data_IF_908997707989
#
_entry.id   IF_908997707989
#
_cell.length_a   1.000
_cell.length_b   1.000
_cell.length_c   1.000
_cell.angle_alpha   90.00
_cell.angle_beta   90.00
_cell.angle_gamma   90.00
#
_symmetry.space_group_name_H-M   'P 1'
#
loop_
_entity.id
_entity.type
_entity.pdbx_description
1 polymer ?
#
# COMPACT_ATOMS: atom_id res chain seq x y z
N UNK A 1 2.13 17.37 -11.39
CA UNK A 1 0.87 17.12 -11.62
C UNK A 1 0.09 15.83 -10.49
N UNK A 2 -0.92 16.76 -10.23
CA UNK A 2 -2.25 15.91 -9.00
C UNK A 2 -2.69 15.16 -9.83
N UNK A 3 -2.71 14.00 -10.40
CA UNK A 3 -3.67 13.00 -10.89
C UNK A 3 -5.03 12.78 -9.95
N UNK A 4 -5.67 12.55 -10.83
CA UNK A 4 -7.22 12.61 -10.02
C UNK A 4 -7.32 10.86 -10.39
N UNK A 5 -8.43 10.23 -9.31
CA UNK A 5 -8.70 9.34 -8.81
C UNK A 5 -9.40 8.46 -10.49
N UNK A 6 -10.16 9.38 -10.98
CA UNK A 6 -11.34 9.21 -11.59
C UNK A 6 -11.17 10.94 -12.37
N UNK A 7 -10.09 10.69 -13.94
CA UNK A 7 -10.17 11.68 -14.67
C UNK A 7 -10.96 11.71 -15.81
N UNK A 8 -11.63 13.00 -16.18
CA UNK A 8 -12.95 12.99 -17.04
C UNK A 8 -13.09 11.77 -18.06
N UNK A 9 -11.41 11.93 -18.60
CA UNK A 9 -11.14 11.08 -19.55
C UNK A 9 -11.79 9.70 -19.70
N UNK A 10 -11.93 8.94 -17.84
CA UNK A 10 -11.91 8.20 -17.82
C UNK A 10 -13.59 7.74 -17.00
N UNK A 11 -14.33 8.66 -16.76
CA UNK A 11 -15.73 8.28 -16.62
C UNK A 11 -16.89 7.64 -17.43
N UNK A 12 -16.48 7.61 -18.78
CA UNK A 12 -17.36 7.04 -19.76
C UNK A 12 -16.84 5.40 -20.16
N UNK A 13 -15.59 5.08 -19.64
CA UNK A 13 -14.97 3.92 -19.48
C UNK A 13 -15.89 3.24 -18.11
N UNK A 14 -15.56 3.82 -17.24
CA UNK A 14 -16.06 4.09 -15.48
C UNK A 14 -17.85 3.28 -15.91
N UNK A 15 -18.00 3.88 -16.63
CA UNK A 15 -19.69 3.98 -16.34
C UNK A 15 -20.25 2.81 -17.37
N UNK A 16 -19.48 2.44 -18.40
CA UNK A 16 -19.53 1.43 -18.99
C UNK A 16 -19.28 -0.10 -18.37
N UNK A 17 -18.24 0.43 -18.25
CA UNK A 17 -17.85 -1.04 -17.50
C UNK A 17 -18.40 -1.61 -16.08
N UNK A 18 -18.91 -0.36 -15.37
CA UNK A 18 -20.50 -1.06 -14.32
C UNK A 18 -21.43 -1.79 -14.81
N UNK A 19 -21.52 -0.38 -16.20
CA UNK A 19 -22.83 -1.26 -16.70
C UNK A 19 -23.03 -2.56 -16.87
N UNK A 20 -21.57 -2.92 -17.81
CA UNK A 20 -21.70 -4.05 -18.38
C UNK A 20 -21.67 -5.36 -17.49
N UNK A 21 -20.67 -4.66 -16.06
CA UNK A 21 -20.84 -5.86 -15.42
C UNK A 21 -22.20 -6.07 -14.42
N UNK A 22 -22.75 -5.30 -14.43
CA UNK A 22 -24.27 -5.37 -13.73
C UNK A 22 -25.19 -5.78 -14.76
N UNK A 23 -24.71 -5.87 -16.01
CA UNK A 23 -25.94 -6.22 -16.75
C UNK A 23 -25.79 -7.66 -17.27
N UNK A 24 -24.49 -8.31 -17.08
CA UNK A 24 -24.00 -9.66 -16.71
C UNK A 24 -24.90 -10.12 -15.81
N UNK A 25 -25.05 -9.73 -14.82
CA UNK A 25 -25.71 -9.68 -13.27
C UNK A 25 -27.12 -9.43 -13.49
N UNK A 26 -27.74 -9.18 -14.54
CA UNK A 26 -29.33 -9.21 -14.24
C UNK A 26 -30.18 -10.46 -15.29
N UNK A 27 -31.49 -9.95 -14.86
CA UNK A 27 -32.43 -10.67 -15.11
C UNK A 27 -34.20 -9.70 -15.99
N UNK A 28 -34.17 -10.27 -16.65
CA UNK A 28 -35.44 -9.29 -17.41
C UNK A 28 -34.95 -7.39 -17.45
N UNK A 29 -33.35 -7.26 -17.60
CA UNK A 29 -33.02 -5.76 -17.47
C UNK A 29 -32.86 -5.49 -16.20
N UNK A 30 -33.23 -6.03 -14.90
CA UNK A 30 -33.08 -5.78 -13.81
C UNK A 30 -32.09 -6.18 -12.71
N UNK A 31 -31.39 -5.41 -12.34
CA UNK A 31 -30.30 -6.48 -11.34
C UNK A 31 -30.70 -6.77 -9.69
N UNK A 32 -30.15 -8.04 -10.08
CA UNK A 32 -30.55 -8.95 -9.34
C UNK A 32 -30.49 -8.18 -7.85
N UNK A 33 -31.51 -7.98 -6.56
CA UNK A 33 -31.49 -7.43 -5.74
C UNK A 33 -30.10 -7.78 -4.58
N UNK A 34 -29.93 -9.32 -4.33
CA UNK A 34 -28.93 -9.51 -4.12
C UNK A 34 -27.43 -9.62 -3.69
N UNK A 35 -26.95 -8.29 -5.44
CA UNK A 35 -26.18 -7.98 -6.09
C UNK A 35 -25.65 -6.68 -5.14
N UNK A 36 -26.70 -6.01 -5.13
CA UNK A 36 -27.09 -4.84 -4.40
C UNK A 36 -26.97 -5.11 -2.83
N UNK A 37 -27.62 -5.96 -2.30
CA UNK A 37 -27.50 -6.45 -0.89
C UNK A 37 -25.77 -6.83 -0.35
N UNK A 38 -25.50 -7.54 -1.20
CA UNK A 38 -23.84 -7.85 -1.18
C UNK A 38 -22.64 -6.45 -1.12
N UNK A 39 -23.24 -5.63 -2.17
CA UNK A 39 -22.31 -4.10 -2.08
C UNK A 39 -22.28 -3.80 -0.88
N UNK A 40 -23.76 -2.98 -0.99
CA UNK A 40 -24.30 -2.53 0.60
C UNK A 40 -23.78 -3.51 2.00
N UNK A 41 -23.91 -4.69 2.36
CA UNK A 41 -22.97 -5.15 3.17
C UNK A 41 -21.63 -4.96 3.30
N UNK A 42 -20.65 -5.54 1.73
CA UNK A 42 -19.34 -4.99 1.91
C UNK A 42 -18.52 -3.59 2.31
N UNK A 43 -19.62 -2.94 1.60
CA UNK A 43 -18.92 -1.44 2.05
C UNK A 43 -19.21 -0.81 3.08
N UNK A 44 -20.58 -1.11 4.05
CA UNK A 44 -20.94 -0.94 5.23
C UNK A 44 -22.31 0.45 4.92
N UNK A 45 -22.87 0.28 4.01
CA UNK A 45 -23.17 1.42 3.25
C UNK A 45 -25.05 1.30 2.31
N UNK A 46 -25.23 2.87 2.44
CA UNK A 46 -27.06 2.19 1.92
C UNK A 46 -27.03 2.78 0.45
N UNK A 47 -27.03 2.02 -0.40
CA UNK A 47 -27.26 2.81 -2.07
C UNK A 47 -28.82 2.92 -1.48
N UNK A 48 -29.28 3.92 -2.35
CA UNK A 48 -30.80 4.89 -2.16
C UNK A 48 -31.35 4.48 -3.62
N UNK A 49 -31.24 2.80 -4.01
CA UNK A 49 -31.50 2.86 -5.67
C UNK A 49 -33.31 1.94 -5.15
N UNK A 50 -33.79 2.18 -6.24
CA UNK A 50 -34.82 1.78 -6.58
C UNK A 50 -35.20 0.21 -6.06
N UNK A 51 -36.18 -0.88 -5.76
CA UNK A 51 -36.22 -2.09 -6.33
C UNK A 51 -36.01 -2.71 -7.80
N UNK A 52 -35.93 -2.96 -7.80
CA UNK A 52 -35.91 -3.27 -9.54
C UNK A 52 -34.94 -2.06 -10.46
N UNK A 53 -34.13 -1.80 -10.15
CA UNK A 53 -32.69 -0.80 -10.81
C UNK A 53 -32.22 -1.37 -12.10
N UNK A 54 -32.48 -0.95 -13.23
CA UNK A 54 -31.55 -1.40 -14.45
C UNK A 54 -30.27 -1.36 -13.92
N UNK A 55 -29.28 -2.20 -14.91
CA UNK A 55 -28.30 -1.58 -14.60
C UNK A 55 -27.44 -0.24 -14.85
N UNK A 56 -28.08 0.77 -15.90
CA UNK A 56 -27.83 1.71 -15.53
C UNK A 56 -28.34 2.90 -14.67
N UNK A 57 -29.31 2.52 -13.85
CA UNK A 57 -29.80 3.45 -12.59
C UNK A 57 -28.54 2.69 -11.52
N UNK A 58 -28.51 1.84 -11.26
CA UNK A 58 -27.35 0.96 -10.44
C UNK A 58 -25.94 2.06 -10.25
N UNK A 59 -25.66 2.07 -11.88
CA UNK A 59 -24.19 2.45 -11.87
C UNK A 59 -24.37 3.96 -11.78
N UNK A 60 -25.45 5.28 -12.46
CA UNK A 60 -25.93 6.81 -11.82
C UNK A 60 -25.67 6.90 -10.66
N UNK A 61 -26.46 5.53 -9.63
CA UNK A 61 -26.55 6.05 -8.51
C UNK A 61 -25.08 5.15 -7.71
N UNK A 62 -24.23 4.31 -7.90
CA UNK A 62 -22.70 4.50 -7.49
C UNK A 62 -22.33 5.49 -8.14
N UNK A 63 -22.07 6.31 -9.36
CA UNK A 63 -21.15 7.17 -9.30
C UNK A 63 -21.81 8.45 -8.43
N UNK A 64 -22.90 9.10 -8.68
CA UNK A 64 -23.55 9.85 -7.33
C UNK A 64 -23.33 10.21 -6.08
N UNK A 65 -22.93 8.87 -5.39
CA UNK A 65 -21.48 8.98 -4.44
C UNK A 65 -20.63 9.67 -4.51
N UNK A 66 -19.96 9.55 -5.69
CA UNK A 66 -18.90 10.21 -6.11
C UNK A 66 -17.62 9.21 -6.06
N UNK A 67 -16.51 9.73 -6.45
CA UNK A 67 -15.15 8.96 -6.30
C UNK A 67 -14.71 8.06 -5.47
N UNK A 68 -14.72 7.99 -4.41
CA UNK A 68 -14.02 7.78 -3.30
C UNK A 68 -15.16 6.41 -3.33
N UNK A 69 -16.46 6.63 -3.14
CA UNK A 69 -17.40 5.48 -3.05
C UNK A 69 -17.47 4.79 -4.65
N UNK A 70 -17.57 5.35 -5.63
CA UNK A 70 -17.28 4.53 -7.17
C UNK A 70 -16.04 3.71 -7.04
N UNK A 71 -14.89 4.11 -6.60
CA UNK A 71 -13.41 3.13 -6.52
C UNK A 71 -13.76 1.99 -5.13
N UNK A 72 -14.13 2.19 -4.09
CA UNK A 72 -14.72 1.11 -3.58
C UNK A 72 -15.40 0.43 -4.36
N UNK A 73 -16.48 0.73 -4.75
CA UNK A 73 -17.13 -0.67 -5.27
C UNK A 73 -16.49 -1.38 -6.38
N UNK A 74 -15.60 -0.88 -7.46
CA UNK A 74 -15.01 -1.18 -8.19
C UNK A 74 -13.89 -2.10 -7.57
N UNK A 75 -13.14 -1.95 -6.74
CA UNK A 75 -11.91 -2.07 -5.83
C UNK A 75 -12.85 -3.82 -5.54
N UNK A 76 -14.62 -3.63 -5.27
CA UNK A 76 -14.79 -4.72 -4.57
C UNK A 76 -15.20 -5.69 -5.21
N UNK A 77 -15.33 -5.34 -6.43
CA UNK A 77 -16.06 -6.18 -8.16
C UNK A 77 -14.76 -6.65 -8.44
N UNK A 78 -13.84 -5.77 -8.56
CA UNK A 78 -12.59 -6.76 -8.66
C UNK A 78 -11.80 -7.97 -7.84
N UNK A 79 -12.24 -7.42 -6.60
CA UNK A 79 -12.01 -8.44 -5.97
C UNK A 79 -12.41 -9.73 -5.96
N UNK A 80 -13.68 -10.05 -6.57
CA UNK A 80 -14.75 -11.19 -6.99
C UNK A 80 -14.08 -11.83 -8.17
N UNK A 81 -13.54 -11.33 -8.75
CA UNK A 81 -12.87 -11.61 -10.04
C UNK A 81 -11.93 -12.68 -10.06
N UNK A 82 -12.08 -13.63 -9.96
CA UNK A 82 -11.32 -14.67 -9.98
C UNK A 82 -10.53 -14.53 -11.51
N UNK A 83 -8.75 -15.31 -11.06
CA UNK A 83 -7.89 -15.44 -12.57
C UNK A 83 -7.84 -17.03 -12.64
N UNK A 84 -8.56 -16.98 -13.46
CA UNK A 84 -8.65 -18.27 -14.40
C UNK A 84 -7.64 -18.99 -15.02
N UNK A 85 -6.80 -17.88 -15.66
CA UNK A 85 -5.86 -18.16 -16.66
C UNK A 85 -4.66 -17.74 -16.23
N UNK A 86 -3.81 -18.70 -15.64
CA UNK A 86 -2.43 -17.65 -14.79
C UNK A 86 -1.56 -17.09 -15.31
N UNK A 87 -1.76 -17.19 -17.38
CA UNK A 87 -0.51 -16.08 -18.43
C UNK A 87 -1.69 -14.86 -18.30
N UNK A 88 -2.73 -14.47 -18.02
CA UNK A 88 -3.52 -13.86 -18.93
C UNK A 88 -4.77 -12.99 -18.04
N UNK A 89 -5.07 -11.75 -17.85
CA UNK A 89 -5.65 -11.23 -17.24
C UNK A 89 -6.92 -11.53 -17.65
N UNK A 90 -8.58 -11.30 -16.79
CA UNK A 90 -9.54 -11.47 -17.69
C UNK A 90 -9.35 -10.07 -18.61
N UNK A 91 -10.50 -10.05 -19.54
CA UNK A 91 -10.48 -8.71 -20.35
C UNK A 91 -11.04 -7.99 -19.94
N UNK A 92 -12.12 -7.56 -19.04
CA UNK A 92 -12.71 -6.95 -18.45
C UNK A 92 -11.84 -5.78 -17.53
N UNK A 93 -10.74 -6.82 -16.76
CA UNK A 93 -9.79 -6.54 -15.78
C UNK A 93 -8.57 -5.49 -16.38
N UNK A 94 -8.14 -6.29 -17.68
CA UNK A 94 -6.93 -6.04 -18.64
C UNK A 94 -7.53 -4.63 -19.43
N UNK A 95 -8.92 -4.49 -20.06
CA UNK A 95 -9.62 -3.00 -20.70
C UNK A 95 -9.72 -2.18 -19.39
N UNK A 96 -9.96 -2.32 -18.44
CA UNK A 96 -10.02 -1.09 -17.33
C UNK A 96 -9.05 -0.84 -16.87
N UNK A 97 -7.39 -1.54 -16.71
CA UNK A 97 -6.49 -1.09 -16.51
C UNK A 97 -5.77 -0.10 -17.70
N UNK A 98 -5.97 -0.83 -18.84
CA UNK A 98 -5.15 -0.11 -20.08
C UNK A 98 -5.59 1.22 -19.73
N UNK A 99 -7.28 1.57 -19.82
CA UNK A 99 -7.97 3.11 -19.50
C UNK A 99 -8.10 3.09 -19.01
N UNK A 100 -7.60 2.90 -17.71
CA UNK A 100 -6.48 3.52 -16.27
C UNK A 100 -5.33 4.17 -16.74
N UNK A 101 -4.57 3.83 -17.11
CA UNK A 101 -3.12 3.83 -17.68
C UNK A 101 -3.36 5.11 -18.83
N UNK A 102 -4.13 5.06 -19.80
CA UNK A 102 -4.27 5.90 -20.95
C UNK A 102 -4.87 7.26 -20.37
N UNK A 103 -5.73 7.30 -19.50
CA UNK A 103 -6.85 8.53 -18.92
C UNK A 103 -5.42 8.82 -17.66
N UNK A 104 -4.26 8.72 -17.41
CA UNK A 104 -3.73 9.18 -16.35
C UNK A 104 -3.82 9.15 -14.81
N UNK A 105 -4.91 8.16 -14.43
CA UNK A 105 -5.48 8.01 -13.04
C UNK A 105 -4.27 7.78 -12.71
N UNK A 106 -4.78 8.51 -11.06
CA UNK A 106 -3.86 8.57 -9.58
C UNK A 106 -4.21 6.79 -9.05
N UNK A 107 -4.92 6.07 -9.94
CA UNK A 107 -4.69 4.60 -9.53
C UNK A 107 -4.85 3.60 -10.36
N UNK A 108 -4.59 2.50 -9.97
CA UNK A 108 -4.29 1.28 -10.95
C UNK A 108 -4.90 0.52 -10.46
N UNK A 109 -4.91 -0.87 -11.33
CA UNK A 109 -5.56 -2.31 -10.44
C UNK A 109 -4.30 -3.24 -10.38
N UNK A 110 -4.01 -3.85 -9.60
CA UNK A 110 -2.68 -4.57 -8.72
C UNK A 110 -3.54 -6.00 -9.05
N UNK A 111 -2.78 -6.71 -8.90
CA UNK A 111 -2.82 -8.13 -7.98
C UNK A 111 -2.61 -8.64 -6.79
N UNK A 112 -3.55 -9.33 -6.66
CA UNK A 112 -3.56 -9.52 -4.75
C UNK A 112 -3.50 -11.27 -4.91
N UNK A 113 -2.65 -11.98 -5.01
CA UNK A 113 -2.87 -13.79 -5.01
C UNK A 113 -3.67 -13.77 -6.40
N UNK A 114 -4.88 -14.27 -6.35
CA UNK A 114 -5.74 -14.91 -7.20
C UNK A 114 -6.61 -13.81 -7.90
N UNK A 115 -6.90 -12.69 -7.38
CA UNK A 115 -7.87 -11.02 -7.06
C UNK A 115 -6.74 -10.42 -7.44
N UNK A 116 -7.96 -8.68 -7.97
CA UNK A 116 -7.49 -7.84 -8.53
C UNK A 116 -7.64 -7.19 -7.41
N UNK A 117 -7.14 -5.85 -7.52
CA UNK A 117 -7.77 -4.71 -6.12
C UNK A 117 -6.99 -3.60 -7.09
N UNK A 118 -7.93 -2.54 -6.86
CA UNK A 118 -7.33 -0.80 -7.07
C UNK A 118 -6.61 -0.62 -5.73
N UNK A 119 -4.93 -0.11 -6.38
CA UNK A 119 -4.08 0.95 -5.76
C UNK A 119 -3.59 1.90 -6.47
N UNK A 120 -3.50 2.74 -5.27
CA UNK A 120 -3.05 4.17 -5.22
C UNK A 120 -1.63 3.77 -6.24
N UNK A 121 -1.52 4.56 -7.39
CA UNK A 121 -0.25 5.02 -7.71
C UNK A 121 1.27 5.70 -6.85
N UNK A 122 2.01 5.51 -6.82
CA UNK A 122 3.48 5.91 -6.42
C UNK A 122 3.86 6.64 -7.50
N UNK A 123 4.86 7.27 -7.72
CA UNK A 123 6.12 7.93 -8.42
C UNK A 123 6.87 6.56 -8.81
N UNK A 124 7.11 6.61 -10.00
CA UNK A 124 7.80 4.95 -10.79
C UNK A 124 9.45 4.97 -9.54
N UNK A 125 9.96 5.91 -9.28
CA UNK A 125 11.46 5.73 -8.69
C UNK A 125 11.34 5.29 -7.29
N UNK A 126 9.91 5.72 -6.85
CA UNK A 126 9.56 5.80 -5.39
C UNK A 126 8.97 3.98 -5.20
N UNK A 127 8.47 3.74 -6.23
CA UNK A 127 7.56 2.51 -6.48
C UNK A 127 8.49 1.06 -6.63
N UNK A 128 9.79 1.48 -7.51
CA UNK A 128 10.93 1.11 -7.83
C UNK A 128 12.01 0.24 -6.89
N UNK A 129 12.08 1.52 -6.25
CA UNK A 129 12.94 1.73 -4.74
C UNK A 129 12.75 0.98 -3.59
N UNK A 130 11.12 0.68 -3.56
CA UNK A 130 10.15 0.28 -2.94
C UNK A 130 10.66 -1.54 -3.10
N UNK A 131 10.01 -2.14 -4.41
CA UNK A 131 9.98 -3.25 -4.77
C UNK A 131 11.60 -3.79 -4.55
N UNK A 132 12.63 -3.36 -4.79
CA UNK A 132 14.02 -3.91 -5.07
C UNK A 132 14.38 -3.54 -3.48
N UNK A 133 13.99 -3.23 -2.45
CA UNK A 133 13.59 -3.17 -0.87
C UNK A 133 13.62 -4.47 -0.58
N UNK A 134 12.23 -4.75 -1.14
CA UNK A 134 10.98 -5.97 -0.73
C UNK A 134 11.97 -7.44 -0.87
N UNK A 135 12.43 -7.39 -2.55
CA UNK A 135 12.93 -7.95 -3.04
C UNK A 135 14.70 -8.67 -2.49
N UNK A 136 15.42 -7.83 -2.07
CA UNK A 136 16.65 -8.05 -1.79
C UNK A 136 16.73 -8.26 -0.47
N UNK A 137 15.58 -8.05 0.67
CA UNK A 137 15.20 -8.51 1.80
C UNK A 137 15.53 -9.80 1.71
N UNK A 138 15.85 -10.01 3.62
CA UNK A 138 15.07 -11.57 3.90
C UNK A 138 13.95 -11.84 4.11
N UNK A 139 13.57 -13.14 4.18
CA UNK A 139 12.21 -13.50 3.53
C UNK A 139 11.06 -12.62 4.67
N UNK A 140 11.91 -12.32 5.84
CA UNK A 140 10.36 -11.52 6.90
C UNK A 140 10.62 -10.44 6.91
N UNK A 141 11.82 -9.67 6.38
CA UNK A 141 11.76 -8.12 6.65
C UNK A 141 10.91 -7.97 4.71
N UNK A 142 11.19 -8.61 3.66
CA UNK A 142 10.56 -8.05 2.75
C UNK A 142 8.90 -8.59 2.59
N UNK A 143 8.19 -9.94 3.48
CA UNK A 143 7.01 -9.92 3.75
C UNK A 143 5.98 -8.61 4.52
N UNK A 144 6.77 -8.26 5.86
CA UNK A 144 6.24 -7.35 6.17
C UNK A 144 6.09 -6.27 5.50
N UNK A 145 7.21 -5.67 4.83
CA UNK A 145 7.24 -4.61 4.08
C UNK A 145 6.42 -4.44 2.87
N UNK A 146 6.38 -5.51 2.11
CA UNK A 146 4.77 -5.79 0.99
C UNK A 146 4.19 -5.53 1.63
N UNK A 147 3.29 -5.80 2.88
CA UNK A 147 2.32 -5.85 3.39
C UNK A 147 1.95 -4.48 3.70
N UNK A 148 3.09 -3.84 4.52
CA UNK A 148 3.19 -2.49 4.69
C UNK A 148 2.65 -1.52 3.59
N UNK A 149 2.87 -1.43 2.56
CA UNK A 149 3.31 -0.89 0.65
C UNK A 149 2.25 -1.06 -0.07
N UNK A 150 1.34 -2.32 0.41
CA UNK A 150 0.12 -3.01 -0.31
C UNK A 150 -0.89 -1.97 0.41
N UNK A 151 -0.65 -1.90 1.86
CA UNK A 151 -1.69 -1.58 2.65
C UNK A 151 -2.31 0.07 2.43
N UNK A 152 -0.67 0.56 2.35
CA UNK A 152 -0.66 1.78 1.80
C UNK A 152 -1.10 2.55 0.69
N UNK A 153 -1.37 1.80 -0.37
CA UNK A 153 -1.57 2.19 -1.72
C UNK A 153 -2.58 1.90 -2.00
N UNK A 154 -3.45 0.96 -0.73
CA UNK A 154 -5.22 0.76 -0.73
C UNK A 154 -6.08 2.29 -0.81
N UNK A 155 -7.04 2.10 -1.46
CA UNK A 155 -8.17 2.82 -1.36
C UNK A 155 -8.63 3.48 -0.04
N UNK A 156 -8.63 3.07 1.09
CA UNK A 156 -9.06 2.58 2.29
C UNK A 156 -7.75 2.45 3.25
N UNK A 157 -6.56 2.68 3.37
CA UNK A 157 -5.52 2.49 4.00
C UNK A 157 -5.50 2.43 5.41
N UNK A 158 -5.42 1.67 6.35
CA UNK A 158 -5.03 1.27 7.83
C UNK A 158 -3.97 1.78 8.07
N UNK A 159 -3.97 3.07 8.14
CA UNK A 159 -2.66 3.76 8.91
C UNK A 159 -1.65 2.70 10.12
N UNK A 160 -2.50 2.38 11.26
CA UNK A 160 -1.70 1.40 12.08
C UNK A 160 -1.57 0.30 11.68
N UNK A 161 -1.73 -0.47 10.55
CA UNK A 161 -1.47 -1.38 10.01
C UNK A 161 -0.29 -1.35 8.96
N UNK A 162 -0.27 -0.15 8.65
CA UNK A 162 1.00 0.50 7.80
C UNK A 162 2.68 0.62 8.59
N UNK A 163 1.66 1.35 9.35
CA UNK A 163 3.15 1.99 10.44
C UNK A 163 3.62 0.26 11.34
N UNK A 164 2.19 -0.75 11.82
CA UNK A 164 3.52 -1.84 12.11
C UNK A 164 4.02 -2.77 11.63
N UNK A 165 3.74 -2.94 10.16
CA UNK A 165 4.18 -3.55 9.05
C UNK A 165 5.45 -3.14 8.66
N UNK A 166 5.50 -1.70 8.54
CA UNK A 166 6.70 -1.12 8.74
C UNK A 166 7.71 -1.44 9.55
N UNK A 167 7.37 -1.33 10.50
CA UNK A 167 8.31 -1.68 11.78
C UNK A 167 8.88 -2.57 11.84
N UNK A 168 7.85 -4.01 11.78
CA UNK A 168 8.36 -5.03 11.31
C UNK A 168 9.56 -5.70 10.84
N UNK A 169 9.22 -5.29 9.66
CA UNK A 169 10.22 -4.76 8.09
C UNK A 169 11.50 -4.49 8.92
N UNK A 170 11.54 -3.46 9.46
CA UNK A 170 12.87 -2.99 9.69
C UNK A 170 13.48 -3.47 10.93
N UNK A 171 12.82 -3.87 11.61
CA UNK A 171 13.04 -5.07 13.21
C UNK A 171 13.68 -6.02 12.54
N UNK A 172 13.44 -7.35 11.04
CA UNK A 172 13.88 -8.54 10.68
C UNK A 172 15.04 -8.07 9.78
N UNK A 173 15.13 -6.86 9.24
CA UNK A 173 15.90 -6.33 8.29
C UNK A 173 17.12 -5.89 9.16
N UNK A 174 16.97 -5.10 10.30
CA UNK A 174 18.11 -4.53 11.32
C UNK A 174 18.80 -5.86 11.81
N UNK A 175 17.78 -6.36 12.37
CA UNK A 175 17.93 -7.80 13.21
C UNK A 175 19.00 -8.55 13.12
N UNK A 176 18.83 -9.23 11.81
CA UNK A 176 19.46 -9.98 11.31
C UNK A 176 21.18 -9.53 10.97
N UNK A 177 21.21 -7.94 11.10
CA UNK A 177 22.65 -7.43 10.83
C UNK A 177 23.68 -6.84 11.97
N UNK A 178 22.42 -6.97 13.38
CA UNK A 178 22.94 -5.80 14.14
C UNK A 178 22.92 -6.63 15.57
N UNK A 179 22.09 -7.58 15.58
CA UNK A 179 21.81 -8.54 16.87
C UNK A 179 21.50 -9.76 16.23
N UNK A 180 22.27 -10.59 15.60
CA UNK A 180 21.65 -11.90 14.50
C UNK A 180 21.23 -12.93 14.97
N UNK A 181 21.58 -13.03 16.81
CA UNK A 181 21.46 -14.02 17.47
C UNK A 181 20.69 -13.89 18.63
N UNK A 182 19.67 -12.44 18.40
CA UNK A 182 18.46 -12.28 18.88
C UNK A 182 16.89 -13.18 18.54
N UNK A 183 16.35 -14.21 18.83
CA UNK A 183 15.21 -14.38 18.08
C UNK A 183 13.79 -13.79 17.25
N UNK A 184 13.62 -12.80 18.47
CA UNK A 184 12.67 -11.74 18.67
C UNK A 184 13.18 -10.20 18.32
N UNK A 185 14.03 -9.54 17.21
CA UNK A 185 14.47 -8.68 17.11
C UNK A 185 13.68 -7.20 17.54
N UNK A 186 13.54 -5.96 18.19
CA UNK A 186 13.01 -5.14 18.43
C UNK A 186 13.43 -3.63 18.29
N UNK A 187 13.19 -3.50 17.63
CA UNK A 187 13.74 -1.79 17.16
C UNK A 187 14.52 -0.86 18.09
N UNK A 188 13.80 -1.22 19.46
CA UNK A 188 14.81 -0.23 20.62
C UNK A 188 15.75 -1.41 20.88
N UNK A 189 15.93 -2.31 20.90
CA UNK A 189 16.99 -2.90 21.09
C UNK A 189 18.37 -3.42 19.90
N UNK A 190 17.77 -2.95 18.68
CA UNK A 190 18.67 -2.64 17.70
C UNK A 190 19.61 -0.83 17.71
N UNK A 191 18.85 -0.14 17.69
CA UNK A 191 18.53 1.09 18.79
C UNK A 191 19.81 1.33 19.65
N UNK A 192 19.86 0.20 20.76
CA UNK A 192 20.67 0.07 22.15
C UNK A 192 21.77 -0.43 21.73
N UNK A 193 21.98 -1.61 20.51
CA UNK A 193 23.15 -2.22 19.96
C UNK A 193 23.63 -1.12 19.33
N UNK A 194 23.00 -0.34 18.52
CA UNK A 194 23.89 0.54 17.64
C UNK A 194 24.93 1.32 18.46
N UNK A 195 23.97 2.39 19.51
CA UNK A 195 24.33 3.04 20.34
C UNK A 195 25.67 2.82 21.05
N UNK A 196 25.63 1.20 21.59
CA UNK A 196 26.44 1.19 22.89
C UNK A 196 27.95 0.46 21.97
N UNK A 197 27.39 -0.14 20.51
CA UNK A 197 28.87 -0.96 20.20
C UNK A 197 29.63 0.24 19.20
N UNK A 198 30.58 0.09 19.23
CA UNK A 198 31.49 1.44 18.35
C UNK A 198 31.31 0.74 16.80
N UNK A 199 31.99 1.35 16.09
CA UNK A 199 31.93 1.56 14.39
C UNK A 199 30.85 1.22 13.26
N UNK A 200 29.35 0.89 14.01
CA UNK A 200 28.35 1.14 13.46
C UNK A 200 27.93 2.50 12.39
N UNK A 201 27.58 2.70 11.51
CA UNK A 201 27.38 3.85 10.71
C UNK A 201 26.94 3.82 9.42
N UNK A 202 27.02 4.20 8.55
CA UNK A 202 26.64 4.04 7.15
C UNK A 202 27.99 4.18 6.03
N UNK A 203 28.23 3.43 5.23
CA UNK A 203 29.11 3.63 4.30
C UNK A 203 29.32 4.86 3.74
N UNK A 204 28.65 5.97 3.86
CA UNK A 204 28.88 6.91 3.04
C UNK A 204 29.60 7.90 3.45
N UNK A 205 30.42 8.85 2.38
CA UNK A 205 31.42 9.52 2.83
C UNK A 205 31.23 10.39 4.32
N UNK A 206 32.53 10.24 4.99
CA UNK A 206 32.31 10.55 6.51
C UNK A 206 32.39 12.42 6.36
N UNK A 207 31.81 12.92 6.77
CA UNK A 207 32.21 14.35 6.99
C UNK A 207 32.82 14.88 8.14
N UNK A 208 33.89 16.01 7.96
CA UNK A 208 34.62 16.89 8.90
C UNK A 208 34.34 18.18 9.73
N UNK A 209 33.37 18.32 9.43
CA UNK A 209 32.66 19.61 9.59
C UNK A 209 32.01 19.96 11.46
N UNK A 210 31.61 18.49 11.89
CA UNK A 210 31.12 18.94 13.47
C UNK A 210 29.49 18.55 13.53
N UNK A 211 29.05 19.10 12.74
CA UNK A 211 27.74 17.99 11.89
C UNK A 211 27.43 16.64 12.48
N UNK A 212 25.97 16.00 13.02
CA UNK A 212 26.14 14.46 13.16
C UNK A 212 26.66 13.67 12.22
N UNK A 213 27.30 12.37 12.89
CA UNK A 213 27.78 11.20 12.21
C UNK A 213 26.76 10.49 11.41
N UNK A 214 27.53 9.85 10.86
CA UNK A 214 26.29 8.94 9.93
C UNK A 214 25.37 7.85 10.93
N UNK A 215 26.53 7.49 12.06
CA UNK A 215 25.68 6.52 13.17
C UNK A 215 24.58 6.98 14.45
N UNK A 216 24.87 8.94 13.71
CA UNK A 216 23.97 9.42 14.98
C UNK A 216 22.68 9.56 13.76
N UNK A 217 23.13 9.57 12.65
CA UNK A 217 22.05 10.11 11.32
C UNK A 217 21.33 8.55 11.57
N UNK A 218 21.71 7.48 11.26
CA UNK A 218 21.17 5.74 11.78
C UNK A 218 19.84 5.80 12.31
N UNK A 219 20.58 6.47 13.89
CA UNK A 219 20.09 6.18 15.10
C UNK A 219 18.60 7.21 15.03
N UNK A 220 18.88 8.35 14.78
CA UNK A 220 17.76 8.93 14.38
C UNK A 220 17.10 8.68 13.37
N UNK A 221 17.57 8.09 12.37
CA UNK A 221 15.91 7.24 11.38
C UNK A 221 15.48 6.28 11.95
N UNK A 222 16.04 5.24 12.57
CA UNK A 222 15.60 4.16 13.80
C UNK A 222 14.52 4.55 14.26
N UNK A 223 14.91 5.51 15.58
CA UNK A 223 14.19 6.55 16.55
C UNK A 223 12.55 7.04 16.02
N UNK A 224 13.47 7.88 14.47
CA UNK A 224 11.81 8.12 14.15
C UNK A 224 10.60 7.44 13.84
N UNK A 225 10.96 6.30 13.67
CA UNK A 225 10.37 5.00 13.15
C UNK A 225 9.70 4.05 14.60
N UNK A 226 10.23 4.14 15.75
CA UNK A 226 9.87 3.72 17.07
C UNK A 226 8.94 4.63 17.69
N UNK A 227 9.04 6.32 17.67
CA UNK A 227 8.43 7.10 18.24
C UNK A 227 7.13 7.12 17.59
N UNK A 228 6.62 6.85 16.50
CA UNK A 228 5.57 6.83 15.64
C UNK A 228 4.47 5.51 16.12
N UNK A 229 5.14 3.99 17.13
CA UNK A 229 4.11 3.28 17.90
C UNK A 229 3.60 4.20 19.20
N UNK A 230 4.44 4.84 19.93
CA UNK A 230 4.05 5.85 21.23
C UNK A 230 2.87 6.51 20.75
N UNK A 231 3.25 7.35 19.98
CA UNK A 231 1.37 8.02 19.78
C UNK A 231 0.10 7.14 20.22
N UNK A 232 0.11 5.94 19.51
CA UNK A 232 -1.12 4.60 20.17
C UNK A 232 -1.44 4.91 21.39
N UNK A 233 -0.65 5.76 22.70
CA UNK A 233 -1.21 5.88 23.57
C UNK A 233 -1.85 6.99 23.88
N UNK A 234 -1.45 7.89 22.99
CA UNK A 234 -1.72 9.40 23.29
C UNK A 234 -3.41 9.82 22.88
N UNK A 235 -3.99 8.34 22.44
CA UNK A 235 -5.39 8.53 21.73
C UNK A 235 -5.33 9.43 20.57
N UNK A 236 -4.33 9.62 19.77
CA UNK A 236 -4.24 10.74 18.60
C UNK A 236 -3.97 9.52 17.26
N UNK A 237 -4.86 9.58 16.88
CA UNK A 237 -4.99 8.67 15.17
C UNK A 237 -3.76 8.91 14.23
N UNK A 238 -3.63 7.94 13.14
CA UNK A 238 -2.43 7.94 12.48
C UNK A 238 -3.02 9.10 11.11
N UNK A 239 -2.48 10.00 10.47
CA UNK A 239 -2.56 10.48 9.18
C UNK A 239 -2.28 9.65 8.34
N UNK A 240 -2.43 9.69 6.74
CA UNK A 240 -2.19 8.94 5.57
C UNK A 240 -0.91 9.39 5.13
N UNK A 241 -0.61 10.81 5.34
CA UNK A 241 0.86 11.66 4.86
C UNK A 241 1.67 10.91 5.87
N UNK A 242 1.79 10.84 7.57
CA UNK A 242 2.37 9.94 8.49
C UNK A 242 2.38 8.51 8.27
N UNK A 243 1.55 8.10 7.69
CA UNK A 243 1.53 6.26 6.72
C UNK A 243 2.88 6.25 6.03
N UNK A 244 2.55 7.22 4.80
CA UNK A 244 3.36 7.04 3.74
C UNK A 244 4.77 7.46 3.85
N UNK A 245 4.99 8.54 4.83
CA UNK A 245 6.56 8.79 5.41
C UNK A 245 7.24 7.74 6.23
N UNK A 246 6.39 6.86 7.12
CA UNK A 246 6.79 5.86 7.42
C UNK A 246 7.46 4.70 6.60
N UNK A 247 6.28 4.27 5.78
CA UNK A 247 6.69 3.46 4.81
C UNK A 247 8.13 3.53 3.81
N UNK A 248 8.02 4.77 3.13
CA UNK A 248 9.18 5.23 2.51
C UNK A 248 10.44 4.75 3.65
N UNK A 249 10.33 5.90 4.67
CA UNK A 249 11.32 5.57 5.67
C UNK A 249 12.11 4.17 6.12
N UNK A 250 10.99 3.23 6.45
CA UNK A 250 11.49 1.74 6.32
C UNK A 250 11.87 1.19 5.40
N UNK A 251 11.48 1.49 3.90
CA UNK A 251 11.57 1.03 2.63
C UNK A 251 13.44 1.17 2.57
N UNK A 252 13.79 2.61 3.04
CA UNK A 252 14.82 3.13 2.90
C UNK A 252 15.61 2.19 3.47
N UNK A 253 15.62 2.15 5.01
CA UNK A 253 16.38 1.22 6.19
C UNK A 253 16.37 -0.18 5.66
N UNK A 254 15.37 -0.65 5.17
CA UNK A 254 15.11 -2.09 4.94
C UNK A 254 16.25 -2.49 3.74
N UNK A 255 16.20 -1.42 2.34
CA UNK A 255 17.30 -1.69 1.48
C UNK A 255 18.51 -1.09 1.84
N UNK A 256 18.64 -0.20 2.88
CA UNK A 256 20.29 -0.12 3.41
C UNK A 256 20.81 -1.03 4.17
N UNK A 257 19.96 -2.20 5.33
CA UNK A 257 20.37 -3.54 5.74
C UNK A 257 21.03 -4.31 4.68
N UNK A 258 19.57 -4.46 3.76
CA UNK A 258 19.96 -5.77 3.04
C UNK A 258 21.30 -5.52 2.15
N UNK A 259 21.34 -4.47 1.63
CA UNK A 259 22.24 -3.65 0.48
C UNK A 259 24.20 -4.01 1.12
N UNK A 260 23.99 -3.42 2.41
CA UNK A 260 24.94 -3.51 3.47
C UNK A 260 25.43 -2.17 3.06
N UNK A 261 24.81 -1.18 3.15
CA UNK A 261 24.86 0.37 3.24
C UNK A 261 25.36 0.70 4.58
N UNK A 262 24.24 -0.08 5.43
CA UNK A 262 24.58 -0.21 7.21
C UNK A 262 25.88 -1.50 7.68
N UNK A 263 26.98 -0.63 7.99
CA UNK A 263 28.10 -1.46 8.12
C UNK A 263 28.57 -1.39 9.82
N UNK A 264 28.99 -2.50 10.35
CA UNK A 264 30.41 -1.91 11.12
C UNK A 264 31.73 -2.07 10.78
N UNK A 265 32.23 -0.72 10.77
CA UNK A 265 33.83 -0.34 10.43
C UNK A 265 34.45 -1.51 11.77
N UNK A 266 35.02 -2.41 10.98
CA UNK A 266 36.36 -3.29 12.44
C UNK A 266 37.15 -1.77 12.22
N UNK A 267 37.67 -2.02 13.16
CA UNK A 267 38.58 -0.97 13.61
C UNK A 267 39.70 -1.22 12.45
#
# INVERSE_FOLDING_TARGET
MIREPIPDTLEDTIREWLYEFFHARSSYGEVDRSVINVIQAALRTTLQVRPNCSPADLTDAIRSEGDKYTLRVIDFLLSQTRRTDPMRDPDDVAYLRSQMALSASAVDIVREGATYRIARRMPEGIEESAQRAIGDANATAGRHLASAWREMQSITPKASMVLREAIQAVEAAGGAVVIPKEKKPQLSKIVGAIRDQKGWGLVLAQRDDGHPDHKTVLIGMLETLAFAEQHRHSGHGYSDTEAVGHVQLAATLVGWFSAGVVVRADQ
#
